data_IF_145784543717
#
_entry.id   IF_145784543717
#
_cell.length_a   1.000
_cell.length_b   1.000
_cell.length_c   1.000
_cell.angle_alpha   90.00
_cell.angle_beta   90.00
_cell.angle_gamma   90.00
#
_symmetry.space_group_name_H-M   'P 1'
#
loop_
_entity.id
_entity.type
_entity.pdbx_description
1 polymer ?
#
# COMPACT_ATOMS: atom_id res chain seq x y z
N UNK A 1 -13.50 5.90 18.81
CA UNK A 1 -13.98 6.43 17.19
C UNK A 1 -12.84 5.78 16.86
N UNK A 2 -12.92 5.03 16.06
CA UNK A 2 -11.62 4.11 15.18
C UNK A 2 -11.48 5.17 13.69
N UNK A 3 -10.03 5.02 13.36
CA UNK A 3 -9.79 5.42 12.57
C UNK A 3 -9.02 4.74 11.70
N UNK A 4 -9.15 4.89 10.28
CA UNK A 4 -8.89 4.09 9.11
C UNK A 4 -8.26 4.87 8.19
N UNK A 5 -7.01 4.79 7.53
CA UNK A 5 -6.25 5.79 6.80
C UNK A 5 -6.29 4.52 5.16
N UNK A 6 -6.53 5.38 4.30
CA UNK A 6 -6.70 4.54 2.94
C UNK A 6 -5.56 5.74 2.25
N UNK A 7 -4.75 5.03 1.45
CA UNK A 7 -4.09 5.82 0.14
C UNK A 7 -3.40 4.38 -0.85
N UNK A 8 -3.54 5.36 -2.03
CA UNK A 8 -2.88 4.76 -2.84
C UNK A 8 -1.23 5.87 -3.54
N UNK A 9 -0.17 4.99 -3.63
CA UNK A 9 1.10 5.08 -3.75
C UNK A 9 1.25 6.19 -2.70
N UNK A 10 1.42 7.58 -3.02
CA UNK A 10 2.20 8.86 -2.11
C UNK A 10 1.28 8.84 -1.27
N UNK A 11 -0.41 8.44 -1.59
CA UNK A 11 -1.17 8.63 -0.38
C UNK A 11 -1.09 7.53 0.61
N UNK A 12 -0.21 6.43 0.37
CA UNK A 12 -0.35 5.39 1.13
C UNK A 12 0.87 6.33 1.91
N UNK A 13 2.57 6.39 1.44
CA UNK A 13 3.33 7.01 2.29
C UNK A 13 3.18 8.30 3.07
N UNK A 14 2.25 8.97 3.10
CA UNK A 14 1.70 10.09 3.86
C UNK A 14 1.16 9.41 4.89
N UNK A 15 0.09 7.81 4.57
CA UNK A 15 -0.86 7.61 5.92
C UNK A 15 0.08 6.52 6.45
N UNK A 16 1.13 6.10 5.88
CA UNK A 16 2.13 5.47 6.76
C UNK A 16 3.23 6.38 7.49
N UNK A 17 3.13 7.41 7.29
CA UNK A 17 3.98 8.69 8.07
C UNK A 17 3.13 9.06 9.24
N UNK A 18 1.67 9.42 9.15
CA UNK A 18 0.73 9.87 10.07
C UNK A 18 1.08 9.09 10.97
N UNK A 19 0.80 7.68 10.68
CA UNK A 19 0.97 6.46 11.41
C UNK A 19 1.87 6.31 12.67
N UNK A 20 3.02 6.82 11.79
CA UNK A 20 4.69 6.70 12.29
C UNK A 20 4.44 7.76 13.57
N UNK A 21 3.98 9.02 12.82
CA UNK A 21 3.62 10.54 13.88
C UNK A 21 3.03 10.32 15.23
N UNK A 22 1.41 9.48 15.07
CA UNK A 22 0.55 9.77 16.07
C UNK A 22 -0.28 8.14 16.29
N UNK A 23 1.17 7.03 16.31
CA UNK A 23 0.33 5.94 16.38
C UNK A 23 -1.13 5.35 17.19
N UNK A 24 -1.48 5.66 18.54
CA UNK A 24 -2.53 6.04 19.14
C UNK A 24 -3.70 6.17 18.52
N UNK A 25 -3.65 7.25 17.32
CA UNK A 25 -4.62 7.71 16.56
C UNK A 25 -4.82 7.13 15.27
N UNK A 26 -4.19 6.01 15.17
CA UNK A 26 -4.79 5.75 13.25
C UNK A 26 -4.86 3.93 13.99
N UNK A 27 -5.72 3.03 13.57
CA UNK A 27 -5.93 1.93 14.25
C UNK A 27 -5.85 0.67 13.03
N UNK A 28 -5.70 1.37 11.88
CA UNK A 28 -5.92 0.49 10.54
C UNK A 28 -5.15 1.82 9.33
N UNK A 29 -4.03 0.98 8.71
CA UNK A 29 -4.02 2.17 6.91
C UNK A 29 -3.96 0.41 6.18
N UNK A 30 -5.09 1.22 4.90
CA UNK A 30 -5.34 0.31 3.88
C UNK A 30 -3.96 0.90 2.95
N UNK A 31 -2.97 0.66 2.53
CA UNK A 31 -1.94 1.14 1.50
C UNK A 31 -2.65 0.25 0.10
N UNK A 32 -2.55 1.23 -1.30
CA UNK A 32 -2.30 0.79 -2.32
C UNK A 32 -1.20 1.09 -3.06
N UNK A 33 0.09 0.77 -2.41
CA UNK A 33 1.30 1.27 -3.50
C UNK A 33 1.99 0.11 -4.40
N UNK A 34 1.42 -0.75 -4.91
CA UNK A 34 1.49 -1.49 -5.54
C UNK A 34 0.95 -1.36 -7.48
N UNK A 35 1.69 -0.48 -8.41
CA UNK A 35 1.21 -0.19 -9.76
C UNK A 35 0.77 -1.87 -10.51
N UNK A 36 -0.09 -2.83 -10.30
CA UNK A 36 -0.12 -3.81 -10.15
C UNK A 36 -1.15 -4.06 -11.22
N UNK A 37 -0.90 -4.74 -13.10
CA UNK A 37 -1.53 -4.11 -13.85
C UNK A 37 -1.93 -5.68 -13.83
N UNK A 38 -3.47 -6.34 -12.94
CA UNK A 38 -3.98 -7.58 -12.87
C UNK A 38 -3.82 -8.22 -14.48
N UNK A 39 -3.98 -7.89 -15.44
CA UNK A 39 -4.40 -8.33 -16.77
C UNK A 39 -3.02 -7.98 -17.35
N UNK A 40 -2.11 -8.00 -17.44
CA UNK A 40 -0.79 -7.61 -18.20
C UNK A 40 0.72 -8.12 -17.27
N UNK A 41 0.63 -7.93 -16.18
CA UNK A 41 1.88 -8.58 -15.86
C UNK A 41 1.78 -9.42 -14.03
N UNK A 42 0.80 -10.20 -14.00
CA UNK A 42 0.68 -10.96 -13.43
C UNK A 42 1.58 -12.17 -13.22
N UNK A 43 2.56 -12.68 -14.03
CA UNK A 43 3.45 -13.41 -13.88
C UNK A 43 4.86 -12.71 -12.95
N UNK A 44 5.00 -11.47 -13.52
CA UNK A 44 5.92 -10.50 -12.34
C UNK A 44 5.76 -9.94 -11.34
N UNK A 45 4.43 -9.81 -10.53
CA UNK A 45 3.95 -10.24 -9.47
C UNK A 45 3.98 -11.65 -8.71
N UNK A 46 3.92 -12.68 -9.12
CA UNK A 46 3.90 -13.91 -8.54
C UNK A 46 5.32 -14.30 -8.43
N UNK A 47 6.38 -13.41 -9.16
CA UNK A 47 7.94 -13.76 -9.14
C UNK A 47 8.88 -14.71 -10.33
N UNK A 48 7.19 -15.45 -11.25
CA UNK A 48 8.10 -16.20 -12.36
C UNK A 48 8.50 -15.25 -13.18
N UNK A 49 8.45 -13.79 -13.51
CA UNK A 49 9.23 -12.91 -14.74
C UNK A 49 10.50 -12.20 -14.25
N UNK A 50 10.98 -12.59 -13.63
CA UNK A 50 12.53 -11.75 -12.97
C UNK A 50 13.51 -12.40 -13.59
N UNK A 51 13.61 -13.58 -13.93
CA UNK A 51 14.47 -14.24 -15.10
C UNK A 51 14.51 -13.82 -16.73
N UNK A 52 13.38 -13.04 -16.79
CA UNK A 52 14.05 -12.38 -18.73
C UNK A 52 14.18 -10.67 -18.85
#
# INVERSE_FOLDING_TARGET
>A
MRTILFGNSYGGYLANLCAKIAPWSIDFILDNSSFVNLFGNIFRLIGFGKEI
#
